data_IF_517148018799
#
_entry.id   IF_517148018799
#
_cell.length_a   1.000
_cell.length_b   1.000
_cell.length_c   1.000
_cell.angle_alpha   90.00
_cell.angle_beta   90.00
_cell.angle_gamma   90.00
#
_symmetry.space_group_name_H-M   'P 1'
#
loop_
_entity.id
_entity.type
_entity.pdbx_description
1 polymer ?
#
# COMPACT_ATOMS: atom_id res chain seq x y z
N UNK A 1 -5.10 14.57 -78.48
CA UNK A 1 -4.09 15.40 -78.33
C UNK A 1 -4.12 15.30 -76.42
N UNK A 2 -3.95 14.56 -76.21
CA UNK A 2 -3.07 14.22 -74.82
C UNK A 2 -2.24 15.00 -74.07
N UNK A 3 -2.53 14.84 -72.62
CA UNK A 3 -2.25 15.54 -71.33
C UNK A 3 -1.19 14.61 -71.00
N UNK A 4 -0.10 14.44 -70.52
CA UNK A 4 0.92 13.38 -69.95
C UNK A 4 0.55 13.53 -68.35
N UNK A 5 0.42 11.93 -67.50
CA UNK A 5 0.28 12.36 -66.47
C UNK A 5 1.87 11.57 -65.86
N UNK A 6 2.74 12.13 -65.12
CA UNK A 6 3.68 11.41 -64.23
C UNK A 6 4.20 12.07 -63.50
N UNK A 7 4.56 11.59 -62.30
CA UNK A 7 4.92 12.68 -60.79
C UNK A 7 4.40 12.25 -59.48
N UNK A 8 4.11 11.28 -58.85
CA UNK A 8 3.77 11.21 -57.74
C UNK A 8 4.94 10.26 -56.51
N UNK A 9 5.36 10.83 -56.37
CA UNK A 9 6.23 9.94 -55.19
C UNK A 9 6.24 10.37 -53.90
N UNK A 10 5.16 9.96 -53.03
CA UNK A 10 5.34 9.88 -51.41
C UNK A 10 6.46 10.33 -50.33
N UNK A 11 5.71 10.95 -49.86
CA UNK A 11 6.62 11.42 -48.70
C UNK A 11 6.27 10.21 -47.75
N UNK A 12 6.90 9.58 -47.10
CA UNK A 12 6.24 8.77 -46.07
C UNK A 12 6.36 9.93 -44.62
N UNK A 13 5.12 9.51 -44.02
CA UNK A 13 4.70 10.09 -42.64
C UNK A 13 5.24 9.46 -41.83
N UNK A 14 6.33 9.06 -40.94
CA UNK A 14 6.66 8.58 -39.79
C UNK A 14 6.17 9.26 -38.89
N UNK A 15 4.98 8.70 -38.72
CA UNK A 15 4.02 9.07 -37.32
C UNK A 15 4.82 8.16 -36.17
N UNK A 16 6.15 8.77 -36.01
CA UNK A 16 6.22 7.69 -34.86
C UNK A 16 5.27 8.27 -33.46
N UNK A 17 5.01 7.39 -33.09
CA UNK A 17 3.33 7.04 -31.82
C UNK A 17 4.91 7.01 -30.84
N UNK A 18 4.86 8.32 -30.34
CA UNK A 18 5.37 8.41 -28.70
C UNK A 18 4.45 7.77 -28.35
N UNK A 19 5.26 6.35 -27.43
CA UNK A 19 4.73 5.57 -26.65
C UNK A 19 4.42 7.16 -25.24
N UNK A 20 3.10 6.45 -25.14
CA UNK A 20 2.58 7.53 -23.91
C UNK A 20 3.24 7.40 -22.81
N UNK A 21 4.06 8.57 -21.86
CA UNK A 21 4.55 8.05 -20.50
C UNK A 21 3.87 7.81 -19.67
N UNK A 22 3.56 6.34 -19.33
CA UNK A 22 3.19 6.05 -17.68
C UNK A 22 2.74 6.73 -16.99
N UNK A 23 1.52 6.87 -16.22
CA UNK A 23 0.65 7.76 -15.42
C UNK A 23 0.71 7.50 -14.44
N UNK A 24 1.73 7.47 -13.25
CA UNK A 24 2.35 7.01 -11.98
C UNK A 24 1.02 7.49 -10.83
N UNK A 25 0.58 8.87 -11.23
CA UNK A 25 -0.41 9.31 -10.13
C UNK A 25 -2.12 8.19 -10.47
N UNK A 26 -2.19 7.61 -9.55
CA UNK A 26 -3.63 7.03 -9.24
C UNK A 26 -3.40 5.55 -9.92
N UNK A 27 -2.08 5.32 -10.35
CA UNK A 27 -1.91 4.08 -11.08
C UNK A 27 -2.02 3.06 -9.89
N UNK A 28 -3.18 1.83 -10.59
CA UNK A 28 -3.36 0.86 -9.67
C UNK A 28 -2.53 -0.73 -9.62
N UNK A 29 -2.27 -1.61 -9.37
CA UNK A 29 -1.44 -3.14 -9.43
C UNK A 29 -2.24 -2.97 -10.89
N UNK A 30 -3.17 -3.46 -11.50
CA UNK A 30 -3.40 -3.80 -12.50
C UNK A 30 -3.17 -2.68 -13.54
N UNK A 31 -3.18 -1.08 -13.47
CA UNK A 31 -2.64 -0.63 -14.65
C UNK A 31 -0.98 -0.80 -14.55
N UNK A 32 -0.64 -0.81 -13.34
CA UNK A 32 0.80 -1.46 -13.25
C UNK A 32 1.29 -2.72 -14.57
N UNK A 33 0.56 -3.68 -14.03
CA UNK A 33 0.57 -4.83 -14.59
C UNK A 33 -0.05 -4.83 -16.52
N UNK A 34 -1.03 -3.73 -16.59
CA UNK A 34 -0.54 -3.48 -18.14
C UNK A 34 0.27 -2.60 -18.83
N UNK A 35 0.98 -2.19 -17.95
CA UNK A 35 2.35 -1.53 -18.34
C UNK A 35 3.76 -2.38 -18.98
N UNK A 36 3.42 -3.79 -17.45
CA UNK A 36 4.65 -4.43 -17.56
C UNK A 36 4.31 -5.15 -18.80
N UNK A 37 3.18 -5.78 -19.14
CA UNK A 37 2.57 -6.12 -20.03
C UNK A 37 2.98 -6.15 -21.54
N UNK A 38 3.07 -4.95 -21.50
CA UNK A 38 2.64 -3.90 -23.04
C UNK A 38 4.12 -3.81 -23.13
N UNK A 39 5.32 -3.85 -22.37
CA UNK A 39 6.70 -3.53 -22.03
C UNK A 39 7.13 -1.63 -22.28
N UNK A 40 5.73 -1.23 -21.86
CA UNK A 40 5.55 0.32 -21.81
C UNK A 40 6.42 0.80 -20.37
N UNK A 41 6.78 -0.45 -19.28
CA UNK A 41 7.06 -0.04 -18.05
C UNK A 41 7.93 -0.95 -17.41
N UNK A 42 9.04 -1.35 -16.79
CA UNK A 42 9.77 -2.73 -16.27
C UNK A 42 9.31 -2.31 -14.45
N UNK A 43 10.03 -3.02 -14.05
CA UNK A 43 9.63 -3.16 -12.32
C UNK A 43 10.89 -2.04 -12.16
N UNK A 44 11.87 -2.29 -12.30
CA UNK A 44 12.99 -1.00 -12.36
C UNK A 44 12.76 0.01 -12.53
N UNK A 45 12.18 0.48 -13.59
CA UNK A 45 11.50 1.77 -14.00
C UNK A 45 10.77 2.29 -13.10
N UNK A 46 10.03 1.47 -12.79
CA UNK A 46 8.77 1.88 -11.74
C UNK A 46 9.36 2.26 -10.20
N UNK A 47 10.23 1.59 -9.96
CA UNK A 47 11.10 1.70 -8.33
C UNK A 47 11.77 2.73 -8.57
N UNK A 48 12.21 3.72 -10.15
CA UNK A 48 13.16 4.55 -10.19
C UNK A 48 12.19 5.78 -10.08
N UNK A 49 10.76 5.60 -10.56
CA UNK A 49 9.73 6.71 -10.34
C UNK A 49 9.55 7.26 -9.34
N UNK A 50 9.53 5.89 -8.15
CA UNK A 50 8.99 6.37 -7.00
C UNK A 50 10.40 6.94 -5.96
N UNK A 51 11.56 6.03 -6.60
CA UNK A 51 12.50 6.92 -5.76
C UNK A 51 12.88 7.93 -5.92
N UNK A 52 12.69 8.63 -7.01
CA UNK A 52 12.23 9.99 -7.72
C UNK A 52 11.38 10.85 -6.97
N UNK A 53 10.24 10.77 -7.24
CA UNK A 53 9.30 11.14 -6.33
C UNK A 53 9.26 11.12 -4.95
N UNK A 54 9.64 10.16 -3.91
CA UNK A 54 10.11 10.09 -2.63
C UNK A 54 10.74 11.56 -2.55
N UNK A 55 12.41 11.24 -3.09
CA UNK A 55 13.37 12.10 -3.00
C UNK A 55 12.74 13.58 -3.21
N UNK A 56 11.80 13.91 -4.00
CA UNK A 56 11.17 15.51 -4.43
C UNK A 56 9.90 15.61 -3.54
N UNK A 57 9.20 14.70 -3.26
CA UNK A 57 8.11 15.28 -2.12
C UNK A 57 7.94 14.95 -0.39
N UNK A 58 8.79 14.12 -0.01
CA UNK A 58 9.07 12.98 1.25
C UNK A 58 9.33 14.13 1.87
N UNK A 59 9.87 15.00 1.81
CA UNK A 59 11.22 15.83 2.25
C UNK A 59 9.78 17.12 3.58
N UNK A 60 8.67 17.36 2.43
CA UNK A 60 8.03 17.76 2.77
C UNK A 60 6.70 16.97 3.71
N UNK A 61 6.71 15.89 3.69
CA UNK A 61 5.43 14.65 4.07
C UNK A 61 6.12 14.15 5.64
N UNK A 62 7.04 13.51 5.48
CA UNK A 62 7.64 12.70 6.31
C UNK A 62 7.42 11.44 6.51
N UNK A 63 6.99 10.93 5.36
CA UNK A 63 5.67 9.36 4.92
C UNK A 63 7.11 8.57 5.56
N UNK A 64 8.36 8.54 4.60
CA UNK A 64 8.82 7.42 4.58
C UNK A 64 10.21 8.35 5.50
N UNK A 65 10.81 6.58 6.29
CA UNK A 65 11.99 6.52 7.64
C UNK A 65 12.80 6.35 7.16
N UNK A 66 12.66 4.95 6.26
CA UNK A 66 13.91 4.34 5.55
C UNK A 66 13.77 3.78 4.32
N UNK A 67 15.00 4.08 3.03
CA UNK A 67 14.94 3.61 1.59
C UNK A 67 15.87 2.66 1.94
N UNK A 68 15.59 1.11 1.21
CA UNK A 68 16.98 0.48 0.63
C UNK A 68 16.78 0.45 -0.74
N UNK A 69 17.24 1.53 -1.62
CA UNK A 69 17.58 2.01 -3.25
C UNK A 69 18.12 0.31 -3.56
N UNK A 70 19.33 0.07 -3.41
CA UNK A 70 20.34 -1.09 -4.03
C UNK A 70 19.24 -2.40 -4.10
N UNK A 71 18.97 -2.54 -2.39
CA UNK A 71 17.93 -3.64 -2.69
C UNK A 71 16.84 -3.60 -3.23
N UNK A 72 16.28 -2.69 -3.62
CA UNK A 72 14.52 -2.56 -4.28
C UNK A 72 14.99 -2.48 -5.76
N UNK A 73 16.05 -2.03 -6.43
CA UNK A 73 16.28 -2.37 -7.56
C UNK A 73 16.71 -3.77 -7.99
N UNK A 74 17.59 -3.80 -7.03
CA UNK A 74 18.29 -5.75 -7.07
C UNK A 74 17.04 -6.64 -7.37
N UNK A 75 15.83 -6.34 -6.77
CA UNK A 75 14.89 -7.31 -6.85
C UNK A 75 13.84 -6.98 -7.74
N UNK A 76 13.48 -5.73 -8.31
CA UNK A 76 12.91 -4.97 -9.40
C UNK A 76 13.66 -5.81 -10.91
N UNK A 77 15.33 -6.00 -10.49
CA UNK A 77 15.87 -6.65 -12.25
C UNK A 77 15.64 -7.38 -11.81
N UNK A 78 15.36 -8.07 -10.77
CA UNK A 78 15.04 -10.30 -10.98
C UNK A 78 13.60 -10.10 -11.56
N UNK A 79 12.64 -9.76 -10.97
CA UNK A 79 11.10 -9.43 -11.04
C UNK A 79 10.89 -9.59 -12.51
N UNK A 80 11.55 -8.26 -13.38
CA UNK A 80 11.98 -8.33 -14.43
C UNK A 80 12.13 -9.70 -15.61
N UNK A 81 13.82 -9.90 -15.35
CA UNK A 81 13.98 -11.23 -15.48
C UNK A 81 13.45 -12.20 -15.37
N UNK A 82 12.56 -12.70 -14.18
CA UNK A 82 11.53 -13.96 -13.89
C UNK A 82 10.21 -13.48 -14.86
N UNK A 83 9.79 -12.17 -15.37
CA UNK A 83 8.66 -11.88 -16.21
C UNK A 83 8.48 -12.25 -17.20
N UNK A 84 10.31 -11.97 -18.15
CA UNK A 84 10.61 -12.39 -19.29
C UNK A 84 10.69 -14.27 -19.54
N UNK A 85 11.13 -14.43 -18.39
CA UNK A 85 11.06 -16.16 -18.14
C UNK A 85 10.25 -16.76 -18.18
N UNK A 86 8.96 -16.51 -18.12
CA UNK A 86 7.45 -16.93 -17.26
C UNK A 86 5.75 -16.65 -18.37
N UNK A 87 5.39 -17.17 -18.79
CA UNK A 87 4.12 -16.82 -19.55
C UNK A 87 2.94 -15.95 -18.87
N UNK A 88 2.81 -15.32 -19.63
CA UNK A 88 2.06 -13.67 -19.56
C UNK A 88 0.83 -14.58 -18.59
N UNK A 89 0.68 -13.75 -17.13
CA UNK A 89 -0.64 -14.38 -16.69
C UNK A 89 -0.36 -15.23 -15.42
N UNK A 90 0.95 -16.13 -15.75
CA UNK A 90 1.45 -16.67 -14.48
C UNK A 90 2.05 -16.12 -12.94
N UNK A 91 2.48 -15.16 -13.19
CA UNK A 91 2.95 -14.49 -12.19
C UNK A 91 1.59 -13.66 -10.61
N UNK A 92 2.02 -13.62 -9.76
CA UNK A 92 1.17 -13.51 -8.67
C UNK A 92 0.70 -11.92 -8.89
N UNK A 93 -0.28 -10.99 -8.67
CA UNK A 93 -0.80 -9.86 -8.35
C UNK A 93 0.28 -8.80 -7.94
N UNK A 94 1.43 -9.13 -7.30
CA UNK A 94 2.59 -8.34 -6.72
C UNK A 94 3.67 -8.15 -7.35
N UNK A 95 3.94 -9.11 -8.24
CA UNK A 95 4.66 -9.29 -8.97
C UNK A 95 5.81 -7.99 -9.53
N UNK A 96 6.79 -7.76 -8.98
CA UNK A 96 7.33 -6.49 -9.72
C UNK A 96 6.82 -5.37 -8.78
N UNK A 97 5.59 -5.27 -7.81
CA UNK A 97 4.96 -4.34 -7.44
C UNK A 97 6.11 -3.57 -6.23
N UNK A 98 6.01 -2.39 -5.91
CA UNK A 98 7.34 -1.79 -5.22
C UNK A 98 6.08 -1.38 -3.72
N UNK A 99 6.63 -2.26 -2.72
CA UNK A 99 5.70 -1.54 -1.75
C UNK A 99 6.52 -1.33 -0.06
N UNK A 100 5.81 -0.19 0.70
CA UNK A 100 6.58 0.28 1.99
C UNK A 100 6.02 -0.45 3.45
N UNK A 101 6.79 -0.60 4.06
CA UNK A 101 6.09 -1.47 4.96
C UNK A 101 6.16 -0.39 6.43
N UNK A 102 5.68 -0.39 7.32
CA UNK A 102 5.44 0.13 8.55
C UNK A 102 6.54 0.09 9.34
N UNK A 103 7.56 1.21 9.82
CA UNK A 103 8.76 0.89 10.45
C UNK A 103 8.80 -0.11 11.52
N UNK A 104 7.49 -0.32 12.40
CA UNK A 104 7.63 -1.77 13.10
C UNK A 104 7.36 -3.01 12.73
N UNK A 105 7.49 -3.01 11.56
CA UNK A 105 7.54 -4.47 10.57
C UNK A 105 9.28 -4.65 10.02
N UNK A 106 9.42 -6.14 10.93
CA UNK A 106 11.10 -6.56 10.53
C UNK A 106 11.06 -7.00 8.77
N UNK A 107 12.07 -6.37 8.18
CA UNK A 107 12.20 -6.53 7.09
C UNK A 107 13.79 -6.73 6.99
N UNK A 108 14.54 -8.06 6.48
CA UNK A 108 15.89 -8.54 6.69
C UNK A 108 16.63 -7.35 5.64
N UNK A 109 17.98 -7.55 5.78
CA UNK A 109 18.80 -6.77 4.82
C UNK A 109 19.50 -5.66 5.56
N UNK A 110 19.11 -4.32 4.66
CA UNK A 110 19.98 -3.28 4.64
C UNK A 110 19.40 -2.21 5.67
N UNK A 111 17.19 -2.55 6.04
CA UNK A 111 16.56 -2.04 6.67
C UNK A 111 16.73 -1.64 8.16
N UNK A 112 16.18 -0.79 8.99
CA UNK A 112 16.05 -1.33 10.27
C UNK A 112 14.69 -1.50 10.66
N UNK A 113 14.52 -1.74 12.30
CA UNK A 113 12.73 -1.96 12.19
C UNK A 113 12.81 -1.30 13.84
N UNK A 114 12.61 -0.24 13.89
CA UNK A 114 12.52 0.86 14.79
C UNK A 114 11.49 1.40 15.68
N UNK A 115 10.76 1.08 14.97
CA UNK A 115 9.08 1.32 15.70
C UNK A 115 8.98 3.11 16.07
N UNK A 116 9.69 3.72 15.17
CA UNK A 116 10.31 5.33 15.03
C UNK A 116 11.13 5.59 16.00
N UNK A 117 11.29 4.72 16.87
CA UNK A 117 12.34 5.07 18.65
C UNK A 117 13.98 5.16 17.89
N UNK A 118 14.81 6.27 18.16
CA UNK A 118 16.13 6.73 18.05
C UNK A 118 16.85 5.40 18.94
N UNK A 119 16.12 5.02 20.15
CA UNK A 119 16.99 3.76 21.26
C UNK A 119 17.35 2.29 20.36
N UNK A 120 16.37 2.36 18.44
CA UNK A 120 16.07 1.20 17.87
C UNK A 120 16.97 1.34 16.87
N UNK A 121 17.64 2.64 16.64
CA UNK A 121 18.67 2.46 15.45
C UNK A 121 19.98 2.29 15.33
N UNK A 122 20.12 1.23 13.88
CA UNK A 122 21.12 0.03 14.28
C UNK A 122 20.35 -1.64 14.35
N UNK A 123 19.02 -1.66 14.61
CA UNK A 123 18.18 -2.88 15.03
C UNK A 123 18.30 -3.05 13.90
N UNK A 124 19.01 -4.11 13.01
CA UNK A 124 18.50 -4.61 11.79
C UNK A 124 18.35 -5.86 11.92
N UNK A 125 17.05 -6.35 11.18
CA UNK A 125 16.47 -7.34 11.09
C UNK A 125 17.53 -8.66 10.61
N UNK A 126 17.54 -9.69 11.74
CA UNK A 126 18.16 -10.95 10.89
C UNK A 126 17.40 -12.07 10.08
N UNK A 127 15.63 -11.40 10.19
CA UNK A 127 14.70 -12.38 9.26
C UNK A 127 14.02 -11.56 9.08
N UNK A 128 12.88 -11.62 7.99
CA UNK A 128 11.63 -11.04 7.77
C UNK A 128 10.57 -11.59 8.59
N UNK A 129 9.74 -10.38 8.90
CA UNK A 129 8.37 -10.72 9.22
C UNK A 129 7.89 -11.50 8.89
N UNK A 130 7.01 -12.62 8.91
CA UNK A 130 5.64 -13.18 8.23
C UNK A 130 5.24 -12.91 7.55
N UNK A 131 4.76 -11.80 7.52
CA UNK A 131 3.92 -11.20 5.96
C UNK A 131 4.85 -10.51 5.01
N UNK A 132 6.79 -10.29 5.73
CA UNK A 132 7.45 -9.65 4.13
C UNK A 132 7.57 -10.97 3.79
N UNK A 133 7.82 -12.08 4.35
CA UNK A 133 8.40 -13.39 3.56
C UNK A 133 7.10 -13.33 2.22
N UNK A 134 6.13 -13.19 2.66
CA UNK A 134 5.02 -13.72 2.11
C UNK A 134 5.18 -12.58 0.99
N UNK A 135 4.89 -11.10 0.76
CA UNK A 135 5.22 -10.59 0.27
C UNK A 135 6.20 -10.83 -0.94
N UNK A 136 7.42 -11.03 -0.33
CA UNK A 136 8.66 -11.28 -1.18
C UNK A 136 7.99 -12.61 -1.96
N UNK A 137 7.93 -13.63 -1.42
CA UNK A 137 7.39 -14.57 -2.21
C UNK A 137 6.76 -14.50 -3.63
N UNK A 138 5.26 -13.17 -3.03
CA UNK A 138 4.56 -12.99 -4.32
C UNK A 138 5.03 -12.19 -4.89
N UNK A 139 6.38 -11.98 -4.99
CA UNK A 139 7.07 -11.19 -6.14
C UNK A 139 7.34 -9.26 -6.25
N UNK A 140 6.85 -8.74 -4.55
CA UNK A 140 6.81 -7.18 -4.22
C UNK A 140 8.08 -7.28 -4.11
N UNK A 141 8.53 -5.88 -4.52
CA UNK A 141 9.84 -5.06 -4.27
C UNK A 141 9.84 -4.38 -2.96
N UNK A 142 10.57 -4.84 -1.74
CA UNK A 142 10.56 -3.83 -0.53
C UNK A 142 11.70 -2.79 -0.64
N UNK A 143 10.97 -1.71 -0.87
CA UNK A 143 11.12 -0.31 -0.72
C UNK A 143 11.78 0.23 0.36
N UNK A 144 11.49 -0.01 1.58
CA UNK A 144 11.90 0.47 2.41
C UNK A 144 10.84 0.42 3.67
N UNK A 145 10.79 1.43 4.31
CA UNK A 145 9.91 1.92 5.93
C UNK A 145 9.08 2.79 5.72
N UNK A 146 7.73 3.02 5.72
CA UNK A 146 7.05 4.30 6.00
C UNK A 146 7.24 4.55 7.69
N UNK A 147 7.04 6.04 7.78
CA UNK A 147 6.78 6.42 9.71
C UNK A 147 5.39 6.10 10.13
N UNK A 148 5.98 6.45 11.32
CA UNK A 148 4.43 5.98 12.33
C UNK A 148 4.59 7.18 13.31
N UNK A 149 3.65 6.83 13.92
CA UNK A 149 3.79 7.33 15.51
C UNK A 149 4.05 6.37 16.36
N UNK A 150 5.14 7.28 17.16
CA UNK A 150 6.53 6.35 17.94
C UNK A 150 6.07 5.41 19.05
N UNK A 151 6.19 4.23 18.81
CA UNK A 151 5.87 2.74 19.62
C UNK A 151 4.10 2.35 19.10
N UNK A 152 4.03 2.73 18.07
CA UNK A 152 2.91 2.52 17.58
C UNK A 152 1.91 3.10 18.45
N UNK A 153 2.10 4.75 18.94
CA UNK A 153 0.79 5.40 19.65
C UNK A 153 0.92 5.02 20.78
N UNK A 154 1.87 4.34 21.48
CA UNK A 154 1.81 3.78 22.99
C UNK A 154 3.00 4.01 23.65
N UNK A 155 3.64 5.43 23.62
CA UNK A 155 4.53 6.15 24.30
C UNK A 155 3.87 6.56 25.38
N UNK A 156 3.14 7.79 25.00
CA UNK A 156 2.25 8.36 26.34
C UNK A 156 1.75 8.97 26.15
N UNK A 157 0.86 10.32 26.55
CA UNK A 157 0.27 11.19 26.09
C UNK A 157 0.36 12.33 25.42
N UNK A 158 -0.17 12.97 25.02
CA UNK A 158 -0.58 14.23 24.41
C UNK A 158 0.82 14.24 23.04
N UNK A 159 1.51 12.87 23.13
CA UNK A 159 2.68 12.66 21.53
C UNK A 159 1.59 13.28 20.23
N UNK A 160 1.36 13.85 19.53
CA UNK A 160 0.91 14.19 18.11
C UNK A 160 1.21 13.17 17.50
N UNK A 161 0.05 12.44 16.33
CA UNK A 161 0.06 11.75 15.82
C UNK A 161 0.84 11.91 14.60
N UNK A 162 1.23 10.79 13.92
CA UNK A 162 2.64 10.52 12.68
C UNK A 162 3.56 11.58 13.25
N UNK A 163 3.86 11.72 14.74
CA UNK A 163 5.19 12.17 15.10
C UNK A 163 5.94 10.79 15.79
N UNK A 164 7.64 10.94 15.47
CA UNK A 164 8.18 9.73 15.71
C UNK A 164 10.37 10.69 15.74
N UNK A 165 10.72 10.59 16.71
CA UNK A 165 11.60 11.30 16.76
C UNK A 165 12.86 11.38 15.92
N UNK A 166 12.94 10.18 15.07
CA UNK A 166 13.15 9.73 13.65
C UNK A 166 13.28 9.48 12.60
N UNK A 167 11.64 9.60 12.41
CA UNK A 167 11.20 9.66 11.63
C UNK A 167 10.18 11.37 11.32
N UNK A 168 10.47 12.44 12.56
CA UNK A 168 9.64 13.92 12.13
C UNK A 168 8.42 13.55 12.67
N UNK A 169 7.48 14.81 12.30
CA UNK A 169 6.46 15.12 12.09
C UNK A 169 5.57 14.35 10.55
N UNK A 170 4.84 13.59 10.47
CA UNK A 170 4.38 13.22 9.19
C UNK A 170 3.14 14.24 8.96
N UNK A 171 3.21 14.83 7.44
CA UNK A 171 2.18 16.11 7.56
C UNK A 171 0.99 15.17 6.52
N UNK A 172 -0.29 15.69 6.65
CA UNK A 172 -1.71 15.03 5.11
C UNK A 172 -1.20 15.66 4.15
N UNK A 173 -1.22 14.72 3.41
CA UNK A 173 -0.92 15.58 1.76
C UNK A 173 -2.23 16.13 1.29
N UNK A 174 -3.57 16.12 2.06
CA UNK A 174 -4.58 17.02 1.53
C UNK A 174 -4.68 18.23 2.63
N UNK A 175 -3.94 18.27 4.02
CA UNK A 175 -4.25 19.60 4.32
C UNK A 175 -2.71 19.50 5.52
N UNK A 176 -2.06 19.96 5.28
CA UNK A 176 -0.30 19.79 6.36
C UNK A 176 -0.66 20.09 7.29
N UNK A 177 -1.32 20.78 7.90
CA UNK A 177 -1.96 21.84 9.55
C UNK A 177 -3.39 20.29 9.86
N UNK A 178 -3.44 19.92 9.28
CA UNK A 178 -4.15 18.42 9.56
C UNK A 178 -3.86 17.15 10.34
N UNK A 179 -4.12 16.66 11.11
CA UNK A 179 -3.85 15.36 11.54
C UNK A 179 -3.44 14.36 10.13
N UNK A 180 -3.01 13.41 10.36
CA UNK A 180 -2.66 12.20 9.37
C UNK A 180 -3.36 11.50 10.19
N UNK A 181 -3.70 11.25 11.64
CA UNK A 181 -3.61 10.61 12.27
C UNK A 181 -2.78 8.91 12.68
N UNK A 182 -3.04 8.24 13.36
CA UNK A 182 -2.23 7.41 13.81
C UNK A 182 -2.40 6.01 14.53
N UNK A 183 -1.59 4.81 14.23
CA UNK A 183 -0.15 5.32 14.29
C UNK A 183 0.47 4.75 13.19
N UNK A 184 -0.30 4.42 11.96
CA UNK A 184 0.25 3.88 10.52
C UNK A 184 0.29 5.18 9.69
N UNK A 185 0.73 6.19 10.00
CA UNK A 185 0.52 7.33 9.36
C UNK A 185 1.25 7.82 8.05
N UNK A 186 2.50 7.13 8.08
CA UNK A 186 3.18 7.06 7.24
C UNK A 186 2.88 6.20 5.78
N UNK A 187 2.40 5.31 6.43
CA UNK A 187 1.96 4.15 5.49
C UNK A 187 0.50 4.83 4.67
N UNK A 188 0.00 5.32 5.27
CA UNK A 188 -1.37 6.23 4.46
C UNK A 188 -0.90 7.58 3.68
N UNK A 189 -0.01 8.30 4.52
CA UNK A 189 0.70 9.82 3.28
C UNK A 189 0.96 8.98 2.15
N UNK A 190 1.35 7.79 2.28
CA UNK A 190 2.34 7.89 1.48
C UNK A 190 1.59 7.05 0.22
N UNK A 191 0.86 6.30 0.58
CA UNK A 191 0.03 5.72 0.05
C UNK A 191 -1.05 7.03 -0.97
N UNK A 192 -1.27 8.12 -0.26
CA UNK A 192 -2.44 9.13 -0.54
C UNK A 192 -1.62 9.80 -1.17
N UNK A 193 -0.06 10.18 -1.36
CA UNK A 193 0.69 11.32 -2.28
C UNK A 193 1.59 10.46 -3.26
N UNK A 194 1.07 9.26 -4.01
CA UNK A 194 1.66 8.27 -4.76
C UNK A 194 2.70 8.27 -4.64
N UNK A 195 3.50 7.82 -3.22
CA UNK A 195 5.34 7.88 -3.07
C UNK A 195 5.44 6.29 -3.56
N UNK A 196 4.27 5.46 -3.46
CA UNK A 196 4.75 3.97 -3.50
C UNK A 196 3.17 3.47 -4.00
N UNK A 197 3.54 2.45 -4.67
CA UNK A 197 2.22 1.38 -5.25
C UNK A 197 1.39 1.29 -4.08
N UNK A 198 2.00 0.59 -3.14
CA UNK A 198 1.28 -0.01 -1.69
C UNK A 198 1.69 -0.11 -0.73
N UNK A 199 0.96 0.12 0.13
CA UNK A 199 1.65 0.37 2.14
C UNK A 199 1.40 -1.17 2.49
N UNK A 200 1.65 -1.32 3.82
CA UNK A 200 1.45 -2.18 4.77
C UNK A 200 1.82 -1.55 6.55
N UNK A 201 0.51 -1.57 6.74
CA UNK A 201 0.12 -0.68 8.20
C UNK A 201 0.30 -1.88 9.17
N UNK A 202 -0.27 -1.42 10.69
CA UNK A 202 -0.35 -2.38 11.98
C UNK A 202 -1.58 -1.79 12.68
N UNK A 203 -2.47 -2.61 13.52
CA UNK A 203 -3.65 -1.87 13.68
C UNK A 203 -3.51 -2.77 15.37
N UNK A 204 -3.81 -2.02 16.53
CA UNK A 204 -4.43 -2.47 17.34
C UNK A 204 -5.74 -1.91 17.83
N UNK A 205 -5.36 -0.50 17.72
CA UNK A 205 -7.03 -0.24 18.20
C UNK A 205 -7.31 1.57 16.85
N UNK A 206 -7.75 1.17 16.13
CA UNK A 206 -8.09 2.38 14.75
C UNK A 206 -6.23 2.65 14.16
N UNK A 207 -5.30 1.75 14.37
CA UNK A 207 -4.12 2.48 13.66
C UNK A 207 -3.85 2.31 12.23
N UNK A 208 -4.99 1.19 11.31
CA UNK A 208 -4.69 1.48 10.02
C UNK A 208 -5.87 1.84 9.88
N UNK A 209 -7.39 2.35 10.08
CA UNK A 209 -8.91 2.38 10.04
C UNK A 209 -8.91 4.01 9.97
N UNK A 210 -8.00 4.35 11.28
CA UNK A 210 -8.02 6.00 11.30
C UNK A 210 -7.06 7.01 10.66
N UNK A 211 -5.85 6.09 10.29
CA UNK A 211 -5.11 6.97 9.32
C UNK A 211 -5.35 6.90 7.89
N UNK A 212 -5.85 5.77 7.26
CA UNK A 212 -6.90 5.31 6.06
C UNK A 212 -7.97 6.35 5.98
N UNK A 213 -8.46 6.59 7.10
CA UNK A 213 -10.04 7.64 7.05
C UNK A 213 -9.19 9.22 6.90
N UNK A 214 -7.89 9.15 7.37
CA UNK A 214 -7.51 11.00 7.47
C UNK A 214 -7.10 11.18 6.50
N UNK A 215 -6.36 10.32 5.68
CA UNK A 215 -5.67 10.58 4.08
C UNK A 215 -6.24 10.16 3.30
N UNK A 216 -7.47 9.80 3.00
CA UNK A 216 -8.59 9.58 1.77
C UNK A 216 -7.81 8.37 1.30
N UNK A 217 -7.54 6.96 2.17
CA UNK A 217 -7.15 5.71 1.40
C UNK A 217 -7.44 4.68 1.86
N UNK A 218 -7.72 3.72 1.43
CA UNK A 218 -8.60 2.09 1.84
C UNK A 218 -7.73 1.56 2.53
N UNK A 219 -7.95 1.30 3.64
CA UNK A 219 -7.44 0.23 4.91
C UNK A 219 -7.97 -0.84 5.16
N UNK A 220 -7.46 -1.87 5.41
CA UNK A 220 -8.20 -3.13 5.44
C UNK A 220 -7.89 -3.71 7.44
N UNK A 221 -8.07 -3.49 8.13
CA UNK A 221 -7.71 -4.42 9.28
C UNK A 221 -8.25 -5.66 9.29
N UNK A 222 -7.92 -6.80 9.15
CA UNK A 222 -8.64 -8.08 9.36
C UNK A 222 -8.81 -8.56 10.78
N UNK A 223 -9.16 -9.71 10.67
CA UNK A 223 -9.40 -10.53 11.58
C UNK A 223 -7.73 -10.91 12.05
N UNK A 224 -7.56 -10.50 13.48
CA UNK A 224 -6.66 -11.36 15.01
C UNK A 224 -6.22 -12.40 14.09
N UNK A 225 -4.93 -12.57 13.53
CA UNK A 225 -4.60 -14.10 13.44
C UNK A 225 -4.86 -14.20 11.81
N UNK A 226 -5.66 -13.61 11.03
CA UNK A 226 -5.64 -13.83 9.61
C UNK A 226 -3.92 -13.41 8.73
N UNK A 227 -3.80 -12.40 9.35
CA UNK A 227 -1.93 -12.23 8.98
C UNK A 227 -1.06 -12.78 10.27
N UNK A 228 0.08 -13.15 9.46
CA UNK A 228 1.16 -13.51 10.81
C UNK A 228 1.70 -12.10 11.51
N UNK A 229 1.49 -11.95 12.60
CA UNK A 229 2.43 -10.96 13.40
C UNK A 229 3.94 -11.16 13.72
N UNK A 230 4.59 -12.47 13.45
CA UNK A 230 6.12 -12.98 13.10
C UNK A 230 6.67 -12.08 13.02
N UNK A 231 7.52 -10.97 13.63
CA UNK A 231 8.94 -10.04 13.19
C UNK A 231 8.16 -8.75 13.23
N UNK A 232 6.76 -8.65 14.35
CA UNK A 232 6.40 -7.12 14.53
C UNK A 232 6.36 -6.97 15.89
N UNK A 233 6.93 -5.61 15.93
CA UNK A 233 7.09 -5.26 17.17
C UNK A 233 5.42 -4.50 17.83
N UNK A 234 4.85 -5.57 18.55
CA UNK A 234 3.42 -5.31 18.93
C UNK A 234 3.37 -4.79 20.15
N UNK A 235 1.70 -4.26 20.33
CA UNK A 235 1.35 -3.50 21.61
C UNK A 235 0.56 -4.72 22.59
N UNK A 236 -0.45 -5.43 21.49
CA UNK A 236 -1.45 -6.58 21.96
C UNK A 236 -1.26 -7.52 21.24
N UNK A 237 -0.58 -8.96 21.81
CA UNK A 237 -1.05 -10.26 21.07
C UNK A 237 -2.65 -10.64 20.78
N UNK A 238 -3.78 -9.77 21.72
CA UNK A 238 -5.26 -10.00 21.18
C UNK A 238 -5.55 -9.03 20.48
N UNK A 239 -5.38 -8.16 19.84
CA UNK A 239 -5.76 -7.23 18.94
C UNK A 239 -4.99 -6.85 17.80
N UNK A 240 -3.58 -6.65 18.38
CA UNK A 240 -2.67 -6.92 17.21
C UNK A 240 -2.80 -7.38 15.71
N UNK A 241 -2.94 -6.98 14.62
CA UNK A 241 -2.87 -7.01 13.24
C UNK A 241 -2.11 -6.62 12.06
N UNK A 242 -1.86 -7.10 10.76
CA UNK A 242 -1.18 -6.42 9.76
C UNK A 242 -2.11 -6.33 8.48
N UNK A 243 -1.63 -5.44 8.36
CA UNK A 243 -3.17 -4.88 6.96
C UNK A 243 -2.75 -3.97 6.01
N UNK A 244 -2.76 -4.00 4.82
CA UNK A 244 -3.20 -3.25 3.75
C UNK A 244 -3.41 -1.82 3.83
N UNK A 245 -2.78 -0.81 3.11
CA UNK A 245 -3.27 0.82 3.28
C UNK A 245 -2.75 0.85 1.75
N UNK A 246 -3.95 1.16 1.05
CA UNK A 246 -3.60 1.48 -0.29
C UNK A 246 -5.10 2.49 -1.22
N UNK A 247 -4.97 2.96 -2.34
CA UNK A 247 -5.73 3.71 -2.58
C UNK A 247 -7.10 3.40 -3.40
N UNK A 248 -7.16 2.03 -3.61
CA UNK A 248 -8.30 1.10 -4.22
C UNK A 248 -8.54 -0.36 -3.46
N UNK A 249 -9.95 -0.18 -2.42
CA UNK A 249 -10.59 -1.43 -2.49
C UNK A 249 -9.52 -2.45 -3.08
N UNK A 250 -9.32 -2.93 -4.07
CA UNK A 250 -9.12 -3.82 -5.63
C UNK A 250 -7.18 -4.14 -4.60
N UNK A 251 -6.90 -2.73 -5.23
CA UNK A 251 -5.38 -3.07 -4.16
C UNK A 251 -5.04 -3.45 -2.92
N UNK A 252 -5.69 -3.16 -2.35
CA UNK A 252 -6.16 -3.74 -1.01
C UNK A 252 -6.10 -5.20 -0.59
N UNK A 253 -7.18 -5.99 -1.52
CA UNK A 253 -7.58 -7.07 -1.51
C UNK A 253 -6.64 -7.78 -2.42
N UNK A 254 -5.57 -7.55 -3.11
CA UNK A 254 -4.85 -8.26 -4.05
C UNK A 254 -3.60 -8.00 -2.84
N UNK A 255 -3.34 -6.98 -1.97
CA UNK A 255 -1.97 -6.92 -0.76
C UNK A 255 -2.49 -8.06 0.02
N UNK A 256 -3.86 -8.03 0.72
CA UNK A 256 -3.99 -8.96 1.88
C UNK A 256 -4.05 -10.44 1.18
N UNK A 257 -4.75 -10.46 -0.10
CA UNK A 257 -3.97 -12.10 -0.09
C UNK A 257 -3.29 -12.89 -0.44
N UNK A 258 -2.26 -11.59 -0.90
CA UNK A 258 -0.79 -12.18 -0.58
C UNK A 258 0.35 -12.65 0.87
N UNK A 259 -0.34 -11.74 1.76
CA UNK A 259 -0.17 -12.14 3.22
C UNK A 259 -0.81 -12.75 3.84
N UNK A 260 -2.03 -13.31 4.10
CA UNK A 260 -3.26 -14.11 4.77
C UNK A 260 -2.04 -15.61 5.07
N UNK A 261 -2.38 -16.22 5.84
CA UNK A 261 -2.19 -17.53 5.63
C UNK A 261 -1.09 -17.65 7.01
N UNK A 262 -1.36 -19.27 7.25
CA UNK A 262 -0.71 -19.70 8.64
C UNK A 262 0.47 -19.32 8.85
N UNK A 263 1.29 -19.32 9.96
CA UNK A 263 2.73 -18.78 10.04
C UNK A 263 2.82 -19.99 11.40
N UNK A 264 3.95 -20.49 11.67
CA UNK A 264 4.36 -21.32 12.30
C UNK A 264 4.89 -20.70 13.81
N UNK A 265 5.37 -18.89 13.63
CA UNK A 265 6.33 -17.93 14.61
C UNK A 265 4.49 -17.81 15.16
N UNK A 266 3.62 -17.92 14.64
CA UNK A 266 2.47 -16.80 14.99
C UNK A 266 1.42 -17.90 14.92
N UNK A 267 1.64 -19.48 15.64
CA UNK A 267 0.76 -20.24 14.97
C UNK A 267 -0.30 -20.29 15.96
N UNK A 268 -0.01 -19.88 16.59
CA UNK A 268 -1.85 -20.15 17.61
C UNK A 268 -2.76 -18.98 17.28
N UNK A 269 -2.62 -17.74 16.58
CA UNK A 269 -3.29 -16.92 16.38
C UNK A 269 -3.49 -17.07 14.85
N UNK A 270 -2.76 -17.55 14.14
CA UNK A 270 -2.71 -18.20 12.54
C UNK A 270 -3.72 -19.40 12.33
N UNK A 271 -3.86 -20.52 13.21
CA UNK A 271 -4.27 -21.41 13.02
C UNK A 271 -5.91 -21.09 13.10
N UNK A 272 -5.81 -20.56 14.23
CA UNK A 272 -7.29 -20.42 14.33
C UNK A 272 -7.84 -19.81 13.06
N UNK A 273 -7.78 -18.49 12.54
CA UNK A 273 -7.99 -17.61 11.50
C UNK A 273 -8.45 -18.60 10.08
N UNK A 274 -7.19 -19.60 9.85
CA UNK A 274 -7.50 -20.48 8.56
C UNK A 274 -9.15 -20.38 8.01
N UNK A 275 -9.84 -20.83 9.04
CA UNK A 275 -10.81 -20.93 8.69
C UNK A 275 -11.96 -19.89 8.19
N UNK A 276 -11.25 -18.55 7.61
CA UNK A 276 -11.70 -17.25 7.40
C UNK A 276 -11.07 -17.25 6.00
N UNK A 277 -9.83 -18.01 5.78
CA UNK A 277 -9.84 -17.88 4.28
C UNK A 277 -10.51 -18.36 3.48
N UNK A 278 -11.21 -17.87 2.36
CA UNK A 278 -12.12 -18.30 1.47
C UNK A 278 -11.05 -19.09 0.57
N UNK A 279 -12.67 -20.47 0.52
CA UNK A 279 -11.39 -21.13 -0.93
C UNK A 279 -12.03 -20.52 -2.21
N UNK A 280 -10.34 -20.29 -3.24
CA UNK A 280 -10.72 -19.72 -4.40
C UNK A 280 -10.01 -17.88 -4.24
N UNK A 281 -9.71 -17.62 -2.58
CA UNK A 281 -8.78 -16.20 -2.32
C UNK A 281 -9.70 -15.20 -2.26
N UNK A 282 -9.88 -14.00 -1.73
CA UNK A 282 -10.05 -12.67 -1.82
C UNK A 282 -10.59 -11.72 -2.88
N UNK A 283 -9.96 -12.19 -3.98
CA UNK A 283 -10.13 -11.84 -5.20
C UNK A 283 -11.75 -11.71 -5.59
N UNK A 284 -12.51 -13.09 -5.70
CA UNK A 284 -13.39 -13.45 -5.67
C UNK A 284 -14.74 -12.51 -5.40
N UNK A 285 -14.65 -11.49 -4.18
CA UNK A 285 -14.98 -10.89 -3.67
C UNK A 285 -15.08 -9.10 -4.35
N UNK A 286 -14.43 -9.18 -5.60
CA UNK A 286 -14.28 -7.83 -5.71
C UNK A 286 -15.45 -7.64 -6.99
N UNK A 287 -16.15 -7.72 -6.60
CA UNK A 287 -17.73 -7.29 -7.52
C UNK A 287 -18.51 -6.14 -7.81
N UNK A 288 -18.44 -5.49 -8.52
CA UNK A 288 -19.54 -4.44 -8.77
C UNK A 288 -20.45 -4.32 -8.02
N UNK A 289 -21.22 -5.32 -8.31
CA UNK A 289 -22.81 -5.73 -7.38
C UNK A 289 -22.98 -6.13 -6.30
N UNK A 290 -22.00 -5.89 -5.70
CA UNK A 290 -21.14 -6.82 -4.64
C UNK A 290 -22.78 -6.19 -3.21
N UNK A 291 -23.03 -5.27 -3.26
CA UNK A 291 -24.45 -4.89 -2.43
C UNK A 291 -25.73 -4.94 -3.19
N UNK A 292 -25.34 -5.66 -3.68
CA UNK A 292 -27.01 -6.19 -4.74
C UNK A 292 -27.27 -7.05 -3.22
N UNK A 293 -28.79 -7.18 -3.01
CA UNK A 293 -29.44 -8.20 -1.68
C UNK A 293 -28.56 -7.81 -0.30
N UNK A 294 -27.75 -7.07 -0.07
CA UNK A 294 -27.24 -6.98 1.10
C UNK A 294 -28.21 -6.10 1.95
N UNK A 295 -27.70 -6.80 3.53
CA UNK A 295 -28.47 -5.96 4.63
C UNK A 295 -27.36 -4.98 5.32
N UNK A 296 -27.59 -3.76 5.24
CA UNK A 296 -26.47 -3.04 6.09
C UNK A 296 -27.08 -2.51 7.12
N UNK A 297 -26.47 -2.39 8.68
CA UNK A 297 -26.66 -1.88 9.72
C UNK A 297 -25.87 -0.37 10.17
N UNK A 298 -26.58 0.83 10.25
CA UNK A 298 -25.99 1.95 10.04
C UNK A 298 -26.13 2.25 11.75
N UNK A 299 -24.67 2.18 12.39
CA UNK A 299 -24.33 2.76 13.87
C UNK A 299 -24.81 4.54 13.39
N UNK A 300 -25.09 4.19 14.35
CA UNK A 300 -26.33 5.89 14.63
C UNK A 300 -26.05 6.86 15.78
N UNK A 301 -26.62 6.15 16.82
CA UNK A 301 -26.73 6.85 18.11
C UNK A 301 -25.21 6.36 18.81
N UNK A 302 -25.12 7.36 19.26
CA UNK A 302 -23.70 7.61 20.31
C UNK A 302 -22.20 7.05 19.45
N UNK A 303 -22.11 7.11 18.02
CA UNK A 303 -21.20 6.51 17.40
C UNK A 303 -20.98 7.84 16.29
N UNK A 304 -21.58 8.04 15.75
CA UNK A 304 -21.90 9.19 14.67
C UNK A 304 -22.64 10.06 14.86
N UNK A 305 -22.14 11.07 15.79
CA UNK A 305 -23.26 12.45 15.91
C UNK A 305 -22.04 14.26 14.98
N UNK A 306 -23.02 14.11 13.77
CA UNK A 306 -22.51 15.45 13.36
C UNK A 306 -23.48 16.38 13.21
N UNK A 307 -22.95 18.04 13.38
CA UNK A 307 -24.13 19.18 13.33
C UNK A 307 -24.95 18.99 12.42
N UNK A 308 -26.45 19.38 12.70
CA UNK A 308 -27.31 19.28 11.97
C UNK A 308 -26.76 20.52 10.70
N UNK A 309 -26.81 20.21 9.48
CA UNK A 309 -26.45 20.61 8.27
C UNK A 309 -24.95 20.63 8.15
N UNK A 310 -24.04 20.31 8.73
CA UNK A 310 -22.80 19.96 8.42
C UNK A 310 -22.22 19.32 7.12
N UNK A 311 -21.18 19.57 6.46
CA UNK A 311 -20.47 19.09 5.70
C UNK A 311 -20.92 17.28 6.03
N UNK A 312 -19.77 16.94 6.94
CA UNK A 312 -20.17 15.44 7.45
C UNK A 312 -21.25 15.06 7.06
N UNK A 313 -22.67 15.80 7.64
CA UNK A 313 -23.89 14.89 7.98
C UNK A 313 -24.51 14.78 6.32
N UNK A 314 -24.27 15.68 5.49
CA UNK A 314 -24.15 15.68 3.62
C UNK A 314 -23.57 14.51 3.12
N UNK A 315 -22.56 14.36 3.50
CA UNK A 315 -21.25 13.36 2.66
C UNK A 315 -21.73 11.95 3.57
N UNK A 316 -22.38 11.97 4.70
CA UNK A 316 -22.42 11.09 5.31
C UNK A 316 -24.10 9.86 4.84
N UNK A 317 -24.60 11.23 4.27
CA UNK A 317 -26.11 10.69 3.76
C UNK A 317 -26.15 10.30 1.94
N UNK A 318 -25.01 10.85 1.90
CA UNK A 318 -24.86 10.82 0.15
C UNK A 318 -24.11 9.31 0.25
N UNK A 319 -23.41 8.79 0.83
CA UNK A 319 -22.73 7.61 0.94
C UNK A 319 -24.13 6.56 1.00
N UNK A 320 -24.60 6.66 1.83
CA UNK A 320 -25.95 5.83 1.99
C UNK A 320 -26.73 5.75 0.65
N UNK A 321 -27.03 6.64 0.06
CA UNK A 321 -27.67 6.76 -1.01
C UNK A 321 -27.05 6.07 -2.29
N UNK A 322 -25.74 6.17 -2.23
CA UNK A 322 -24.75 4.83 -3.19
C UNK A 322 -24.59 3.84 -2.92
N UNK A 323 -25.21 3.89 -1.10
CA UNK A 323 -24.79 2.33 -1.02
C UNK A 323 -26.45 1.24 -1.26
N UNK A 324 -27.11 2.23 -1.61
CA UNK A 324 -28.85 1.68 -1.27
C UNK A 324 -29.08 1.17 -3.26
#
# INVERSE_FOLDING_TARGET
MAISLSGLLLLLLLAGSAAAAFELEEATIDSIHRAFTAGELTSRGLVEIYLRRIASQDPALHAVIELDPGGALAAADRADAARVATEPGALPPLHGVPVLLKDNIAAAGALNATAGSLAMVGSRPARDAGVVERLRRAGAVVLGTASLSEWCNFRGPGIPAGWSPRGGQGKNPYMPSATPCASSSGSAIAAAANLVAVTIGTETDGSIMCPSSFNSVVGIKPTVGLTSRAGVIIISPRMDTVGPITRTVSDAVHVLEAIVGYDPRDAEATRMALKYIPEGGYNQFLNIDGLRGKRLGILRKDFFSFPSGSVQEKVFNQHFDVMR
#
